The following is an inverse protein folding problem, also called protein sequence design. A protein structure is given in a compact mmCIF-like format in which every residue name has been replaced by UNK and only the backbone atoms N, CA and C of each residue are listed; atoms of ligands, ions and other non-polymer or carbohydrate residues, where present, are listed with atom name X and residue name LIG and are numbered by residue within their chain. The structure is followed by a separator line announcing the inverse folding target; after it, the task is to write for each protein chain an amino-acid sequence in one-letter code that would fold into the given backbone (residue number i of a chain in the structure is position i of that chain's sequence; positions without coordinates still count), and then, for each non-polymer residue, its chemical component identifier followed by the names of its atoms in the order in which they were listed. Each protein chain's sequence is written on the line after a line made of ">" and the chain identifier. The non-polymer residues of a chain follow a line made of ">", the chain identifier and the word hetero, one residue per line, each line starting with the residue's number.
data_IF_954191778989
#
_entry.id   IF_954191778989
#
_cell.length_a   1.000
_cell.length_b   1.000
_cell.length_c   1.000
_cell.angle_alpha   90.00
_cell.angle_beta   90.00
_cell.angle_gamma   90.00
#
_symmetry.space_group_name_H-M   'P 1'
#
loop_
_entity.id
_entity.type
_entity.pdbx_description
1 polymer ?
#
# COMPACT_ATOMS: atom_id res chain seq x y z
N UNK A 1 -13.66 -16.31 16.54
CA UNK A 1 -12.14 -16.87 17.19
C UNK A 1 -11.58 -15.27 16.54
N UNK A 2 -10.86 -14.68 17.79
CA UNK A 2 -10.40 -13.60 17.52
C UNK A 2 -9.04 -14.28 17.66
N UNK A 3 -7.92 -13.78 17.27
CA UNK A 3 -6.15 -13.93 16.66
C UNK A 3 -5.62 -12.80 17.68
N UNK A 4 -5.02 -13.12 18.90
CA UNK A 4 -4.42 -11.97 19.70
C UNK A 4 -2.52 -12.22 19.40
N UNK A 5 -2.19 -13.47 19.34
CA UNK A 5 -0.99 -13.74 19.58
C UNK A 5 -0.43 -13.75 18.38
N UNK A 6 1.18 -13.89 17.85
CA UNK A 6 1.60 -14.27 16.50
C UNK A 6 0.94 -15.49 16.42
N UNK A 7 0.32 -15.93 15.14
CA UNK A 7 0.08 -16.77 14.12
C UNK A 7 -0.05 -17.19 12.79
N UNK A 8 0.29 -18.44 12.57
CA UNK A 8 0.53 -19.01 10.90
C UNK A 8 -1.67 -19.34 10.57
N UNK A 9 -1.88 -18.87 9.94
CA UNK A 9 -3.18 -19.82 9.40
C UNK A 9 -3.10 -20.42 7.74
N UNK A 10 -3.37 -21.58 7.83
CA UNK A 10 -2.90 -22.80 6.81
C UNK A 10 -4.37 -23.23 6.51
N UNK A 11 -4.33 -23.69 5.42
CA UNK A 11 -5.30 -24.57 4.68
C UNK A 11 -5.48 -25.81 4.68
N UNK A 12 -6.03 -26.66 4.53
CA UNK A 12 -5.91 -28.80 4.68
C UNK A 12 -5.08 -29.28 3.92
N UNK A 13 -4.27 -28.50 2.95
CA UNK A 13 -2.85 -28.70 2.19
C UNK A 13 -1.61 -28.30 2.52
N UNK A 14 -1.94 -27.21 3.46
CA UNK A 14 -0.66 -26.80 4.37
C UNK A 14 0.00 -25.75 3.54
N UNK A 15 -0.74 -25.00 2.35
CA UNK A 15 -0.33 -23.66 2.28
C UNK A 15 -1.06 -22.65 3.63
N UNK A 16 0.07 -21.33 3.31
CA UNK A 16 0.00 -20.61 4.07
C UNK A 16 -0.98 -19.17 3.60
N UNK A 17 -2.00 -19.25 4.63
CA UNK A 17 -3.33 -18.23 4.07
C UNK A 17 -3.18 -16.92 4.50
N UNK A 18 -2.73 -16.92 6.27
CA UNK A 18 -2.47 -15.85 6.58
C UNK A 18 -0.79 -15.82 7.74
N UNK A 19 -0.50 -14.52 7.83
CA UNK A 19 0.50 -14.32 9.06
C UNK A 19 0.11 -13.27 9.33
N UNK A 20 -0.01 -13.63 10.76
CA UNK A 20 -0.52 -12.61 11.81
C UNK A 20 0.24 -12.59 12.70
N UNK A 21 1.40 -11.22 12.82
CA UNK A 21 2.27 -11.27 13.64
C UNK A 21 2.06 -9.84 14.48
N UNK A 22 1.76 -9.37 15.43
CA UNK A 22 1.26 -8.41 16.02
C UNK A 22 2.48 -7.59 16.87
N UNK A 23 2.70 -6.02 16.43
CA UNK A 23 3.64 -5.70 17.47
C UNK A 23 5.02 -5.76 17.06
N UNK A 24 5.19 -6.36 15.88
CA UNK A 24 5.98 -6.34 15.11
C UNK A 24 6.85 -5.25 14.20
N UNK A 25 6.42 -4.32 14.00
CA UNK A 25 6.75 -3.23 13.82
C UNK A 25 7.11 -1.55 15.17
N UNK A 26 8.26 -1.66 16.01
CA UNK A 26 7.95 -1.01 16.65
C UNK A 26 7.45 0.64 16.98
N UNK A 27 6.92 0.71 18.25
CA UNK A 27 6.13 1.84 18.49
C UNK A 27 6.61 3.09 18.11
N UNK A 28 7.97 3.53 18.05
CA UNK A 28 9.39 4.16 17.67
C UNK A 28 9.22 4.31 16.27
N UNK A 29 9.17 3.61 15.70
CA UNK A 29 8.73 3.82 14.13
C UNK A 29 7.56 3.36 13.68
N UNK A 30 6.56 3.42 14.23
CA UNK A 30 5.74 3.95 13.50
C UNK A 30 5.40 5.51 13.87
N UNK A 31 5.51 5.76 14.98
CA UNK A 31 4.87 7.13 15.06
C UNK A 31 6.05 7.89 14.43
N UNK A 32 7.39 7.68 14.43
CA UNK A 32 8.24 8.78 13.66
C UNK A 32 8.44 8.63 12.20
N UNK A 33 8.36 7.52 11.38
CA UNK A 33 8.15 7.16 10.07
C UNK A 33 6.94 6.94 9.07
N UNK A 34 5.94 6.60 10.16
CA UNK A 34 4.76 6.69 9.54
C UNK A 34 3.43 7.70 9.63
N UNK A 35 3.72 7.73 11.66
CA UNK A 35 2.40 8.89 11.97
C UNK A 35 2.96 9.88 11.39
N UNK A 36 4.11 10.80 11.87
CA UNK A 36 4.77 11.73 11.68
C UNK A 36 4.80 12.40 9.66
N UNK A 37 4.75 11.69 9.11
CA UNK A 37 4.70 11.38 7.39
C UNK A 37 3.20 11.58 6.98
N UNK A 38 2.42 11.04 7.47
CA UNK A 38 1.28 11.65 7.13
C UNK A 38 0.16 12.70 7.13
N UNK A 39 0.79 13.42 7.31
CA UNK A 39 0.73 14.81 7.37
C UNK A 39 0.85 15.55 5.93
N UNK A 40 2.28 15.05 5.01
CA UNK A 40 2.65 15.46 3.53
C UNK A 40 1.13 14.98 3.13
N UNK A 41 0.28 13.83 3.60
CA UNK A 41 -0.67 13.47 2.28
C UNK A 41 -1.66 13.98 3.15
N UNK A 42 -1.58 15.27 3.53
CA UNK A 42 -2.98 15.73 4.02
C UNK A 42 -4.24 16.24 2.95
N UNK A 43 -3.25 16.46 1.94
CA UNK A 43 -4.38 17.56 0.98
C UNK A 43 -4.98 16.30 0.22
N UNK A 44 -4.01 15.70 -0.81
CA UNK A 44 -4.52 14.03 -1.63
C UNK A 44 -5.40 13.19 -0.63
N UNK A 45 -5.25 13.13 0.93
CA UNK A 45 -6.42 12.19 1.93
C UNK A 45 -7.48 12.96 1.50
N UNK A 46 -7.14 14.04 2.09
CA UNK A 46 -9.02 15.04 2.04
C UNK A 46 -9.61 14.90 0.87
N UNK A 47 -8.91 15.07 -0.59
CA UNK A 47 -9.41 15.38 -1.92
C UNK A 47 -10.15 13.75 -2.35
N UNK A 48 -9.50 13.10 -1.72
CA UNK A 48 -9.89 11.59 -2.05
C UNK A 48 -11.27 11.33 -1.67
N UNK A 49 -12.08 11.52 -0.68
CA UNK A 49 -13.21 11.60 0.15
C UNK A 49 -14.25 12.01 -1.26
N UNK A 50 -15.24 11.63 -1.33
CA UNK A 50 -16.57 11.64 -1.79
C UNK A 50 -17.78 12.05 -1.18
N UNK A 51 -18.56 12.38 -1.48
CA UNK A 51 -20.28 12.59 -0.86
C UNK A 51 -21.18 11.47 -0.82
N UNK A 52 -21.59 11.44 -0.23
CA UNK A 52 -22.30 9.94 0.04
C UNK A 52 -23.42 9.07 -1.14
N UNK A 53 -22.67 8.46 -1.45
CA UNK A 53 -23.13 7.64 -2.44
C UNK A 53 -22.73 8.30 -4.02
N UNK A 54 -21.99 9.29 -3.89
CA UNK A 54 -20.87 10.08 -5.21
C UNK A 54 -19.73 8.82 -5.34
N UNK A 55 -19.46 8.09 -5.24
CA UNK A 55 -18.32 7.18 -5.47
C UNK A 55 -18.41 5.74 -4.60
N UNK A 56 -17.44 5.24 -5.24
CA UNK A 56 -16.96 3.66 -4.48
C UNK A 56 -17.08 3.48 -2.97
N UNK A 57 -17.58 1.96 -2.45
CA UNK A 57 -17.70 2.21 -0.92
C UNK A 57 -16.24 2.60 -0.20
N UNK A 58 -15.44 2.92 -0.75
CA UNK A 58 -13.49 3.17 -0.72
C UNK A 58 -13.73 4.67 0.06
N UNK A 59 -14.31 5.29 -0.84
CA UNK A 59 -13.60 6.81 -0.89
C UNK A 59 -15.18 7.48 -0.29
N UNK A 60 -16.46 6.68 0.21
CA UNK A 60 -17.51 7.04 0.87
C UNK A 60 -17.70 7.97 2.41
N UNK A 61 -17.94 9.40 2.37
CA UNK A 61 -17.55 9.72 3.26
C UNK A 61 -18.14 9.19 4.87
N UNK A 62 -19.43 8.53 4.22
CA UNK A 62 -20.00 7.87 5.67
C UNK A 62 -18.69 7.01 6.61
N UNK A 63 -18.07 6.41 5.93
CA UNK A 63 -17.26 5.43 6.24
C UNK A 63 -15.70 5.66 6.89
N UNK A 64 -15.88 6.83 7.11
CA UNK A 64 -14.99 7.77 7.61
C UNK A 64 -15.01 8.65 9.33
N UNK A 65 -14.47 8.43 10.02
CA UNK A 65 -14.60 8.84 11.57
C UNK A 65 -14.74 10.29 11.42
N UNK A 66 -15.93 11.25 11.68
CA UNK A 66 -16.85 12.45 11.36
C UNK A 66 -15.81 13.69 12.11
N UNK A 67 -14.71 13.21 13.29
CA UNK A 67 -14.31 14.25 13.78
C UNK A 67 -12.76 13.95 14.15
N UNK A 68 -11.95 13.01 13.03
CA UNK A 68 -10.97 12.95 12.75
C UNK A 68 -10.04 13.71 11.86
N UNK A 69 -8.64 14.66 12.49
CA UNK A 69 -8.06 15.35 11.61
C UNK A 69 -7.93 15.18 10.35
N UNK A 70 -7.04 13.57 10.15
CA UNK A 70 -7.06 13.62 8.92
C UNK A 70 -7.94 12.40 8.33
N UNK A 71 -8.34 12.09 7.41
CA UNK A 71 -8.79 11.09 7.07
C UNK A 71 -8.47 11.15 5.33
N UNK A 72 -9.04 10.11 4.93
CA UNK A 72 -9.10 9.38 3.33
C UNK A 72 -8.26 8.15 3.01
N UNK A 73 -8.62 8.20 1.53
CA UNK A 73 -8.28 7.10 1.09
C UNK A 73 -7.19 7.34 -0.17
N UNK A 74 -6.20 7.21 -0.31
CA UNK A 74 -5.49 6.67 -1.52
C UNK A 74 -4.58 5.65 -1.96
N UNK A 75 -4.85 5.07 -3.36
CA UNK A 75 -4.18 3.92 -4.13
C UNK A 75 -2.77 4.65 -4.62
N UNK A 76 -1.58 3.76 -4.86
CA UNK A 76 -0.49 4.62 -5.05
C UNK A 76 -0.44 2.75 -6.05
N UNK A 77 0.49 3.60 -7.00
CA UNK A 77 1.38 2.59 -7.75
C UNK A 77 2.69 3.46 -8.64
N UNK A 78 3.66 2.93 -9.18
CA UNK A 78 4.49 3.46 -9.87
C UNK A 78 4.08 3.74 -11.17
N UNK A 79 3.49 2.60 -11.71
CA UNK A 79 2.89 2.06 -13.41
C UNK A 79 0.92 2.48 -13.51
N UNK A 80 0.48 3.43 -12.76
CA UNK A 80 -1.03 3.76 -12.55
C UNK A 80 -1.33 4.23 -13.93
N UNK A 81 -0.40 5.51 -14.24
CA UNK A 81 -1.06 6.08 -15.23
C UNK A 81 -0.75 5.88 -16.70
N UNK A 82 0.20 4.64 -16.74
CA UNK A 82 0.61 3.73 -17.97
C UNK A 82 -0.44 2.61 -18.05
N UNK A 83 -0.91 2.31 -16.79
CA UNK A 83 -2.44 1.28 -17.50
C UNK A 83 -3.61 2.09 -17.62
N UNK A 84 -3.85 3.11 -18.04
CA UNK A 84 -4.21 4.28 -18.24
C UNK A 84 -5.63 4.40 -17.03
N UNK A 85 -4.79 4.66 -15.86
CA UNK A 85 -6.10 4.71 -15.00
C UNK A 85 -5.44 6.13 -14.38
N UNK A 86 -5.44 7.31 -13.75
CA UNK A 86 -5.58 7.93 -13.27
C UNK A 86 -4.34 9.36 -13.98
N UNK A 87 -4.60 10.54 -13.18
CA UNK A 87 -3.18 11.39 -13.69
C UNK A 87 -2.31 11.58 -13.95
N UNK A 88 -1.28 12.48 -14.82
CA UNK A 88 -0.08 12.39 -14.84
C UNK A 88 0.05 13.17 -13.55
N UNK A 89 1.99 12.14 -13.26
CA UNK A 89 2.53 12.27 -11.74
C UNK A 89 1.82 12.13 -10.87
N UNK A 90 2.63 11.42 -9.52
CA UNK A 90 2.18 11.14 -8.25
C UNK A 90 2.57 13.18 -7.77
N UNK A 91 1.57 13.34 -7.19
CA UNK A 91 1.58 15.04 -6.60
C UNK A 91 3.55 14.82 -5.54
N UNK A 92 3.82 15.73 -5.41
CA UNK A 92 5.03 16.70 -4.95
C UNK A 92 4.88 15.75 -3.09
N UNK A 93 4.17 15.85 -2.74
CA UNK A 93 3.46 15.71 -1.54
C UNK A 93 3.58 13.70 -1.23
N UNK A 94 3.25 13.43 -2.15
CA UNK A 94 3.12 12.17 -2.07
C UNK A 94 4.45 11.42 -2.59
N UNK A 95 5.50 12.10 -3.30
CA UNK A 95 6.72 11.74 -3.67
C UNK A 95 7.70 12.34 -2.13
N UNK A 96 7.15 12.66 -1.45
CA UNK A 96 8.09 13.56 -0.45
C UNK A 96 7.85 12.34 0.44
N UNK A 97 6.16 11.69 0.59
CA UNK A 97 5.59 10.74 1.54
C UNK A 97 6.74 9.18 1.60
N UNK A 98 6.86 9.26 -0.12
CA UNK A 98 7.40 7.73 -0.14
C UNK A 98 8.89 7.22 0.04
N UNK A 99 9.79 8.75 0.02
CA UNK A 99 10.87 8.86 0.50
C UNK A 99 11.11 8.73 2.18
N UNK A 100 10.16 9.80 2.78
CA UNK A 100 9.73 9.10 4.11
C UNK A 100 9.74 7.78 4.62
N UNK A 101 9.02 6.93 3.96
CA UNK A 101 8.10 5.73 4.07
C UNK A 101 9.40 4.44 3.16
N UNK A 102 10.73 5.05 2.62
CA UNK A 102 11.40 4.15 2.14
C UNK A 102 12.03 3.09 3.13
N UNK A 103 12.49 2.86 4.37
CA UNK A 103 12.44 2.43 5.23
C UNK A 103 11.29 1.37 5.50
N UNK A 104 10.59 1.27 5.44
CA UNK A 104 8.84 0.65 5.87
C UNK A 104 8.84 -0.08 4.51
N UNK A 105 9.17 0.42 3.51
CA UNK A 105 8.63 -0.11 2.38
C UNK A 105 9.79 -1.43 1.92
N UNK A 106 10.73 -1.22 2.50
CA UNK A 106 11.86 -2.30 2.66
C UNK A 106 11.76 -3.12 3.35
N UNK A 107 11.54 -2.90 4.32
CA UNK A 107 11.06 -3.58 5.58
C UNK A 107 10.13 -4.73 5.12
N UNK A 108 8.82 -4.41 4.75
CA UNK A 108 8.02 -4.97 4.34
C UNK A 108 7.92 -6.08 3.27
N UNK A 109 8.90 -5.61 2.43
CA UNK A 109 9.46 -6.42 0.97
C UNK A 109 10.53 -7.04 1.75
N UNK A 110 11.18 -6.65 2.53
CA UNK A 110 12.10 -8.11 3.45
C UNK A 110 11.51 -9.24 3.89
N UNK A 111 10.20 -8.84 4.99
CA UNK A 111 9.59 -9.27 5.04
C UNK A 111 9.08 -10.61 4.24
N UNK A 112 7.94 -10.37 3.19
CA UNK A 112 7.60 -10.80 2.17
C UNK A 112 8.90 -12.17 1.64
N UNK A 113 10.05 -11.58 1.24
CA UNK A 113 11.50 -12.46 1.06
C UNK A 113 11.24 -13.61 1.71
N UNK A 114 11.17 -13.44 3.16
CA UNK A 114 11.66 -14.55 4.46
C UNK A 114 10.14 -14.92 4.09
N UNK A 115 8.98 -14.75 4.48
CA UNK A 115 7.50 -15.50 4.50
C UNK A 115 7.84 -16.25 2.91
N UNK A 116 7.76 -15.44 1.66
CA UNK A 116 7.18 -16.23 0.59
C UNK A 116 8.00 -15.78 -0.48
N UNK A 117 9.60 -16.25 -0.49
CA UNK A 117 10.79 -15.95 -1.43
C UNK A 117 10.37 -16.14 -3.06
N UNK A 118 9.33 -16.95 -3.51
CA UNK A 118 8.86 -17.07 -4.99
C UNK A 118 7.77 -15.62 -5.40
N UNK A 119 7.17 -14.95 -4.27
CA UNK A 119 6.24 -13.67 -4.94
C UNK A 119 7.43 -12.53 -4.37
N UNK A 120 8.20 -12.73 -3.63
CA UNK A 120 9.08 -11.61 -3.98
C UNK A 120 10.02 -11.64 -4.91
N UNK A 121 10.42 -12.75 -5.82
CA UNK A 121 11.18 -12.54 -6.92
C UNK A 121 10.25 -12.35 -7.96
N UNK A 122 9.21 -12.33 -7.90
CA UNK A 122 8.26 -12.48 -9.13
C UNK A 122 7.85 -10.75 -8.83
N UNK A 123 7.93 -9.96 -7.62
CA UNK A 123 7.53 -8.63 -7.45
C UNK A 123 8.86 -8.04 -7.55
N UNK A 124 10.30 -8.29 -7.43
CA UNK A 124 11.67 -7.53 -7.80
C UNK A 124 11.65 -7.84 -9.67
N UNK A 125 10.99 -8.68 -10.55
CA UNK A 125 11.21 -8.89 -11.55
C UNK A 125 10.40 -7.71 -12.42
N UNK A 126 8.97 -7.86 -11.60
CA UNK A 126 8.06 -6.80 -12.10
C UNK A 126 8.70 -5.45 -12.33
N UNK A 127 9.17 -5.10 -10.89
CA UNK A 127 9.42 -2.96 -11.11
C UNK A 127 10.77 -3.53 -11.57
N UNK A 128 11.71 -4.34 -11.79
CA UNK A 128 12.92 -4.20 -12.50
C UNK A 128 12.39 -4.27 -13.87
N UNK A 129 11.62 -5.30 -14.14
CA UNK A 129 10.81 -4.91 -15.83
C UNK A 129 10.42 -3.53 -16.04
N UNK A 130 9.30 -2.89 -15.05
CA UNK A 130 9.07 -1.47 -15.23
C UNK A 130 9.84 -0.51 -15.32
N UNK A 131 11.40 -0.54 -14.76
CA UNK A 131 12.12 0.25 -14.85
C UNK A 131 12.73 0.51 -16.13
N UNK A 132 12.82 -1.30 -16.85
CA UNK A 132 13.40 -0.58 -17.97
C UNK A 132 12.76 -0.47 -19.01
N UNK A 133 11.37 -0.56 -19.04
CA UNK A 133 10.57 -0.05 -19.76
C UNK A 133 10.61 1.46 -19.72
N UNK A 134 9.97 1.92 -18.32
CA UNK A 134 10.59 3.43 -18.31
C UNK A 134 11.82 3.83 -19.38
N UNK A 135 12.99 3.47 -19.19
CA UNK A 135 14.13 4.05 -19.68
C UNK A 135 13.58 4.00 -21.31
N UNK A 136 13.19 2.61 -21.50
CA UNK A 136 13.26 2.37 -23.39
C UNK A 136 12.17 3.43 -23.95
N UNK A 137 11.56 3.78 -23.15
CA UNK A 137 9.87 4.94 -23.54
C UNK A 137 10.42 6.23 -23.15
N UNK A 138 11.19 6.60 -22.41
CA UNK A 138 11.59 7.79 -22.11
C UNK A 138 10.50 8.50 -21.04
N UNK A 139 9.74 7.34 -20.49
CA UNK A 139 8.95 7.79 -19.34
C UNK A 139 9.33 8.55 -18.17
N UNK A 140 9.12 9.94 -18.42
CA UNK A 140 9.77 10.57 -17.60
C UNK A 140 8.96 10.70 -15.99
N UNK A 141 7.59 10.27 -16.00
CA UNK A 141 6.68 10.07 -14.88
C UNK A 141 6.82 9.16 -14.54
N UNK A 142 7.45 7.60 -15.16
CA UNK A 142 8.15 6.57 -14.52
C UNK A 142 9.35 6.44 -13.96
N UNK A 143 10.02 7.48 -14.63
CA UNK A 143 11.35 7.69 -14.05
C UNK A 143 11.35 8.01 -12.87
N UNK A 144 10.68 9.28 -12.68
CA UNK A 144 10.99 10.16 -11.37
C UNK A 144 10.35 9.14 -10.21
N UNK A 145 9.84 8.26 -10.21
CA UNK A 145 8.88 7.51 -9.25
C UNK A 145 9.22 6.31 -9.10
N UNK A 146 9.78 5.51 -9.86
CA UNK A 146 10.33 4.08 -9.48
C UNK A 146 11.59 4.32 -8.87
N UNK A 147 12.41 5.36 -8.56
CA UNK A 147 13.54 5.09 -7.88
C UNK A 147 13.33 5.77 -6.33
N UNK A 148 11.74 6.17 -6.00
CA UNK A 148 11.68 6.16 -4.80
C UNK A 148 10.67 4.75 -4.62
N UNK A 149 10.29 4.26 -5.07
CA UNK A 149 9.28 3.02 -5.01
C UNK A 149 10.44 1.81 -4.42
N UNK A 150 10.41 2.02 -2.95
CA UNK A 150 10.95 0.93 -2.58
C UNK A 150 10.13 -0.66 -2.03
N UNK A 151 9.19 -0.71 -2.49
CA UNK A 151 8.49 -2.22 -2.12
C UNK A 151 8.57 -2.56 -3.65
N UNK A 152 8.61 -3.95 -3.14
CA UNK A 152 8.21 -5.05 -4.34
C UNK A 152 7.11 -5.21 -4.63
N UNK A 153 5.76 -4.66 -3.91
CA UNK A 153 4.46 -4.68 -4.58
C UNK A 153 4.53 -3.63 -5.29
N UNK A 154 3.38 -4.28 -6.14
CA UNK A 154 2.90 -3.16 -7.68
C UNK A 154 2.05 -2.16 -7.13
N UNK A 155 1.76 -1.83 -5.93
CA UNK A 155 0.19 -0.84 -5.75
C UNK A 155 0.79 -1.30 -4.19
N UNK A 156 0.13 0.36 -3.47
CA UNK A 156 -0.10 0.55 -1.98
C UNK A 156 -1.30 1.25 -1.62
N UNK A 157 -2.09 1.16 -0.95
CA UNK A 157 -3.64 1.89 -1.28
C UNK A 157 -3.34 2.20 1.09
N UNK A 158 -3.06 3.45 1.45
CA UNK A 158 -3.03 4.08 2.42
C UNK A 158 -4.72 4.80 2.83
N UNK A 159 -4.83 4.02 4.22
CA UNK A 159 -6.23 4.56 4.46
C UNK A 159 -6.22 5.05 5.86
N UNK A 160 -6.65 5.97 5.69
CA UNK A 160 -6.65 7.09 7.42
C UNK A 160 -8.05 7.16 7.70
N UNK A 161 -8.25 6.73 9.20
CA UNK A 161 -9.75 7.10 9.86
C UNK A 161 -10.64 6.35 9.35
N UNK A 162 -10.47 5.61 8.33
CA UNK A 162 -11.47 4.48 7.67
C UNK A 162 -12.23 3.30 7.98
N UNK A 163 -13.23 3.09 8.50
CA UNK A 163 -13.69 1.80 8.52
C UNK A 163 -13.78 1.01 7.00
N UNK A 164 -13.42 -0.29 7.08
CA UNK A 164 -13.66 -0.76 5.78
C UNK A 164 -15.24 -1.91 6.24
N UNK A 165 -16.06 -1.75 5.35
CA UNK A 165 -17.13 -3.01 5.42
C UNK A 165 -16.52 -4.05 4.85
N UNK A 166 -17.35 -5.16 5.42
CA UNK A 166 -16.81 -6.68 4.80
C UNK A 166 -17.09 -6.59 3.52
N UNK A 167 -15.76 -7.44 2.64
CA UNK A 167 -15.90 -7.29 1.52
C UNK A 167 -14.75 -8.79 0.88
N UNK A 168 -14.83 -8.59 -0.01
CA UNK A 168 -13.41 -9.63 -0.35
C UNK A 168 -12.84 -9.19 -1.52
N UNK A 169 -11.83 -9.14 -1.86
CA UNK A 169 -10.90 -8.50 -3.02
C UNK A 169 -10.99 -9.58 -3.78
N UNK A 170 -11.36 -9.48 -5.20
CA UNK A 170 -11.68 -10.50 -6.27
C UNK A 170 -11.01 -10.52 -7.28
N UNK A 171 -10.13 -9.85 -7.34
CA UNK A 171 -9.11 -9.72 -8.26
C UNK A 171 -7.40 -10.64 -8.17
N UNK A 172 -7.54 -10.77 -6.89
CA UNK A 172 -6.31 -11.78 -6.32
C UNK A 172 -6.29 -13.24 -6.76
N UNK A 173 -4.73 -14.36 -6.98
CA UNK A 173 -5.12 -15.76 -6.87
C UNK A 173 -4.59 -16.15 -5.73
N UNK A 174 -5.13 -17.27 -5.85
CA UNK A 174 -4.59 -18.09 -4.37
C UNK A 174 -3.08 -17.71 -3.44
N UNK A 175 -2.52 -18.03 -4.44
CA UNK A 175 -0.95 -17.87 -4.36
C UNK A 175 -0.26 -16.13 -4.60
N UNK A 176 -1.33 -15.07 -4.04
CA UNK A 176 -0.86 -14.12 -3.79
C UNK A 176 -1.32 -14.06 -2.72
N UNK A 177 -0.20 -13.37 -1.67
CA UNK A 177 -0.83 -12.52 -0.36
C UNK A 177 -0.43 -10.95 -0.15
N UNK A 178 -1.47 -10.68 0.05
CA UNK A 178 -1.21 -8.77 0.75
C UNK A 178 -0.48 -8.67 1.62
N UNK A 179 0.11 -7.63 1.63
CA UNK A 179 0.38 -7.32 3.63
C UNK A 179 -0.32 -5.83 4.03
N UNK A 180 -1.39 -6.32 4.94
CA UNK A 180 -1.85 -5.48 5.92
C UNK A 180 -1.05 -4.53 6.83
N UNK A 181 -0.75 -3.49 7.43
CA UNK A 181 0.42 -2.83 8.38
C UNK A 181 -0.59 -1.80 8.64
N UNK A 182 -1.47 -2.36 10.02
CA UNK A 182 -2.28 -1.57 10.82
C UNK A 182 -1.14 -0.57 11.84
N UNK A 183 -1.34 0.88 12.12
CA UNK A 183 -0.97 1.36 12.85
C UNK A 183 -1.78 2.63 13.69
#
# INVERSE_FOLDING_TARGET
>A
MEITRPTVVIDKEGSILLWYLPNTISQAYQQSEVWNSLGLLSIPLQQSLKSHGMGGWRNDGKNFRNNANLKGAIDLSPAWFQQGCGSKLQPKEVREWLQCTAGLQAVLSGALRIMHLKMYLHGWEAIRRLRSKAAKRQDEDMEAVLPMWNSVYSSMSVMVNRASPAHKDTNGRKVWLDTLLTV
#
